data_IF_246940185578
#
_entry.id   IF_246940185578
#
_cell.length_a   1.000
_cell.length_b   1.000
_cell.length_c   1.000
_cell.angle_alpha   90.00
_cell.angle_beta   90.00
_cell.angle_gamma   90.00
#
_symmetry.space_group_name_H-M   'P 1'
#
loop_
_entity.id
_entity.type
_entity.pdbx_description
1 polymer ?
#
# COMPACT_ATOMS: atom_id res chain seq x y z
N UNK A 1 -2.38 -8.62 9.45
CA UNK A 1 -1.89 -8.18 7.46
C UNK A 1 -2.70 -6.99 7.15
N UNK A 2 -1.99 -6.83 5.80
CA UNK A 2 -2.52 -5.09 5.15
C UNK A 2 -1.57 -4.26 6.69
N UNK A 3 -1.60 -2.79 6.33
CA UNK A 3 -0.36 -1.89 6.82
C UNK A 3 0.35 -2.08 7.64
N UNK A 4 -0.74 -2.99 9.01
CA UNK A 4 0.22 -3.38 9.96
C UNK A 4 1.59 -4.22 10.19
N UNK A 5 1.77 -5.09 8.56
CA UNK A 5 3.11 -5.26 8.29
C UNK A 5 4.50 -4.57 8.11
N UNK A 6 3.85 -3.20 7.55
CA UNK A 6 4.59 -2.20 7.65
C UNK A 6 4.43 -0.80 8.41
N UNK A 7 3.57 -0.60 9.01
CA UNK A 7 3.92 0.38 10.16
C UNK A 7 3.55 -0.05 11.32
N UNK A 8 4.33 1.11 12.18
CA UNK A 8 3.92 0.72 14.04
C UNK A 8 3.00 0.79 13.96
N UNK A 9 2.50 0.36 15.81
CA UNK A 9 0.90 0.85 16.31
C UNK A 9 1.87 2.34 17.22
N UNK A 10 1.72 3.54 16.57
CA UNK A 10 2.78 3.91 17.18
C UNK A 10 1.68 4.49 18.86
N UNK A 11 2.61 4.94 19.97
CA UNK A 11 1.94 5.37 20.74
C UNK A 11 2.59 6.59 21.13
N UNK A 12 2.93 7.84 20.26
CA UNK A 12 4.17 8.68 20.29
C UNK A 12 4.16 9.17 18.69
N UNK A 13 4.52 10.87 18.59
CA UNK A 13 4.81 11.31 17.48
C UNK A 13 6.19 11.04 17.29
N UNK A 14 7.21 10.71 18.23
CA UNK A 14 8.43 10.03 17.83
C UNK A 14 8.85 8.60 17.68
N UNK A 15 7.37 7.87 17.97
CA UNK A 15 7.91 6.39 17.67
C UNK A 15 8.44 6.40 15.59
N UNK A 16 8.65 5.49 14.96
CA UNK A 16 8.40 5.74 13.90
C UNK A 16 7.41 5.04 13.21
N UNK A 17 7.21 5.87 11.85
CA UNK A 17 5.76 5.21 11.33
C UNK A 17 6.18 3.71 10.72
N UNK A 18 7.28 3.19 10.12
CA UNK A 18 7.38 2.36 9.87
C UNK A 18 8.18 1.55 10.77
N UNK A 19 7.72 0.38 10.14
CA UNK A 19 8.52 -1.28 10.64
C UNK A 19 9.77 -1.30 9.74
N UNK A 20 11.01 -1.04 10.29
CA UNK A 20 12.63 -1.34 9.97
C UNK A 20 13.01 -2.19 10.69
N UNK A 21 13.94 -2.92 9.75
CA UNK A 21 15.18 -3.87 10.44
C UNK A 21 16.33 -3.06 10.96
N UNK A 22 17.07 -3.62 11.96
CA UNK A 22 18.80 -3.28 12.55
C UNK A 22 19.71 -2.85 11.36
N UNK A 23 19.45 -3.97 10.48
CA UNK A 23 20.12 -4.24 9.81
C UNK A 23 19.38 -4.64 8.17
N UNK A 24 20.31 -3.79 7.35
CA UNK A 24 19.66 -4.49 5.54
C UNK A 24 19.71 -5.58 5.57
N UNK A 25 18.80 -5.97 4.80
CA UNK A 25 18.99 -7.86 4.55
C UNK A 25 18.58 -8.20 3.27
N UNK A 26 19.19 -7.36 2.41
CA UNK A 26 18.96 -7.45 1.18
C UNK A 26 17.82 -6.54 0.14
N UNK A 27 16.74 -6.37 1.08
CA UNK A 27 15.60 -5.54 0.93
C UNK A 27 15.26 -4.19 0.97
N UNK A 28 16.27 -3.72 1.39
CA UNK A 28 16.36 -2.47 2.41
C UNK A 28 16.35 -2.57 3.93
N UNK A 29 15.98 -1.40 4.37
CA UNK A 29 15.52 -1.69 5.82
C UNK A 29 14.69 -2.16 6.16
N UNK A 30 13.65 -1.63 5.50
CA UNK A 30 11.84 -2.65 5.98
C UNK A 30 11.96 -4.02 6.32
N UNK A 31 11.30 -4.14 7.69
CA UNK A 31 10.97 -5.02 7.59
C UNK A 31 10.49 -6.67 7.10
N UNK A 32 9.84 -5.87 6.00
CA UNK A 32 9.08 -6.78 4.86
C UNK A 32 9.26 -6.21 3.37
N UNK A 33 9.61 -7.06 2.90
CA UNK A 33 9.76 -6.80 1.13
C UNK A 33 8.75 -5.50 0.93
N UNK A 34 9.25 -4.18 0.50
CA UNK A 34 8.47 -3.29 0.01
C UNK A 34 7.57 -3.76 -1.00
N UNK A 35 7.99 -4.35 -2.33
CA UNK A 35 7.32 -4.94 -3.09
C UNK A 35 5.53 -5.41 -2.70
N UNK A 36 5.64 -6.01 -1.33
CA UNK A 36 3.98 -6.30 -0.93
C UNK A 36 3.62 -5.58 -0.01
N UNK A 37 4.00 -3.58 -0.19
CA UNK A 37 3.25 -2.86 0.38
C UNK A 37 2.48 -2.29 -0.77
N UNK A 38 1.01 -2.15 -0.51
CA UNK A 38 -0.02 -1.70 -1.49
C UNK A 38 -0.79 -0.90 -0.97
N UNK A 39 -1.44 0.10 -1.68
CA UNK A 39 -2.38 0.95 -1.63
C UNK A 39 -3.62 1.04 -2.61
N UNK A 40 -4.65 1.81 -2.12
CA UNK A 40 -5.70 1.20 -3.25
C UNK A 40 -6.33 2.85 -3.41
N UNK A 41 -6.51 2.32 -4.96
CA UNK A 41 -7.20 3.50 -5.71
C UNK A 41 -8.47 3.26 -5.99
N UNK A 42 -9.52 4.64 -5.86
CA UNK A 42 -10.61 4.51 -6.29
C UNK A 42 -11.93 4.56 -4.55
N UNK A 43 -11.08 4.33 -3.63
CA UNK A 43 -11.75 4.67 -2.52
C UNK A 43 -10.96 5.74 -1.72
N UNK A 44 -11.65 6.88 -1.10
CA UNK A 44 -11.18 7.81 -0.24
C UNK A 44 -10.63 7.04 1.38
N UNK A 45 -9.93 6.78 2.00
CA UNK A 45 -9.64 6.28 2.94
C UNK A 45 -8.19 6.64 3.91
N UNK A 46 -8.90 6.21 5.39
CA UNK A 46 -7.49 6.61 6.33
C UNK A 46 -6.83 5.12 7.00
N UNK A 47 -5.25 5.31 7.27
CA UNK A 47 -4.57 4.33 7.70
C UNK A 47 -4.34 5.55 8.82
N UNK A 48 -4.92 4.71 10.56
CA UNK A 48 -4.69 5.22 11.43
C UNK A 48 -4.12 4.31 12.10
N UNK A 49 -2.62 4.96 12.51
CA UNK A 49 -1.27 4.60 13.13
C UNK A 49 -1.60 4.23 14.65
N UNK A 50 -2.26 4.43 15.37
CA UNK A 50 -2.76 4.75 17.16
C UNK A 50 -3.68 3.18 16.41
N UNK A 51 -3.95 2.92 16.26
CA UNK A 51 -4.71 1.23 15.99
C UNK A 51 -4.20 -0.11 16.10
N UNK A 52 -4.39 -1.33 16.23
CA UNK A 52 -3.90 -2.24 16.22
C UNK A 52 -3.97 -2.80 15.03
N UNK A 53 -3.57 -4.05 15.00
CA UNK A 53 -3.66 -4.59 13.33
C UNK A 53 -5.37 -5.44 13.36
N UNK A 54 -5.93 -4.87 12.01
CA UNK A 54 -7.32 -5.05 12.24
C UNK A 54 -8.01 -4.08 12.09
N UNK A 55 -7.80 -2.89 12.72
CA UNK A 55 -8.59 -1.53 13.15
C UNK A 55 -8.43 -0.41 12.55
N UNK A 56 -7.17 -0.78 11.74
CA UNK A 56 -5.89 0.78 11.40
C UNK A 56 -7.26 1.48 9.94
N UNK A 57 -7.61 0.73 9.39
CA UNK A 57 -8.07 1.06 8.02
C UNK A 57 -9.73 1.56 8.28
N UNK A 58 -9.81 3.06 7.58
CA UNK A 58 -11.20 3.29 7.90
C UNK A 58 -11.61 3.68 6.37
N UNK A 59 -12.73 3.57 5.71
CA UNK A 59 -12.81 3.73 4.44
C UNK A 59 -14.33 4.74 4.74
N UNK A 60 -13.36 5.98 3.97
CA UNK A 60 -14.91 7.35 4.09
C UNK A 60 -15.84 6.89 3.03
N UNK A 61 -15.46 6.78 1.65
CA UNK A 61 -16.52 6.95 0.59
C UNK A 61 -15.46 6.46 -0.56
N UNK A 62 -16.37 5.88 -1.76
CA UNK A 62 -15.97 5.60 -3.15
C UNK A 62 -14.98 7.08 -3.64
N UNK A 63 -14.09 7.14 -4.19
CA UNK A 63 -13.21 8.31 -4.97
C UNK A 63 -14.22 9.07 -6.14
N UNK A 64 -15.08 8.27 -6.65
CA UNK A 64 -16.71 9.21 -7.43
C UNK A 64 -17.60 9.86 -6.20
N UNK A 65 -17.25 10.01 -5.09
CA UNK A 65 -18.31 10.56 -4.45
C UNK A 65 -19.30 9.73 -3.55
N UNK A 66 -19.39 8.53 -4.11
CA UNK A 66 -20.54 7.58 -3.99
C UNK A 66 -20.16 6.79 -2.36
N UNK A 67 -20.70 6.47 -1.41
CA UNK A 67 -21.14 6.05 -0.39
C UNK A 67 -20.22 4.48 -0.56
N UNK A 68 -19.20 3.83 0.55
CA UNK A 68 -18.82 2.73 0.65
C UNK A 68 -19.79 2.05 0.61
N UNK A 69 -19.99 0.77 0.25
CA UNK A 69 -20.82 -0.56 0.99
C UNK A 69 -20.39 -1.49 0.88
N UNK A 70 -20.34 -1.70 2.83
CA UNK A 70 -19.33 -2.73 2.90
C UNK A 70 -20.03 -4.29 2.55
N UNK A 71 -20.91 -4.54 1.82
CA UNK A 71 -22.13 -5.81 1.14
C UNK A 71 -21.98 -5.87 0.09
N UNK A 72 -21.65 -4.56 -0.84
CA UNK A 72 -21.68 -4.51 -2.11
C UNK A 72 -19.92 -5.59 -2.81
N UNK A 73 -20.58 -6.41 -3.59
CA UNK A 73 -19.87 -6.97 -4.91
C UNK A 73 -18.69 -5.82 -5.42
N UNK A 74 -17.47 -5.84 -5.48
CA UNK A 74 -16.36 -4.16 -6.00
C UNK A 74 -15.95 -5.25 -7.24
N UNK A 75 -15.48 -4.77 -7.89
CA UNK A 75 -14.52 -5.65 -9.31
C UNK A 75 -13.34 -4.26 -8.69
N UNK A 76 -12.29 -5.41 -8.53
CA UNK A 76 -11.04 -4.79 -7.93
C UNK A 76 -9.41 -5.21 -8.68
N UNK A 77 -9.18 -4.16 -9.29
CA UNK A 77 -7.67 -4.69 -9.94
C UNK A 77 -6.46 -5.03 -9.39
N UNK A 78 -5.74 -6.09 -9.92
CA UNK A 78 -4.96 -6.34 -9.29
C UNK A 78 -4.01 -7.03 -9.99
N UNK A 79 -2.57 -6.84 -9.93
CA UNK A 79 -1.62 -7.50 -11.28
C UNK A 79 -1.47 -9.37 -10.41
N UNK A 80 -0.90 -9.74 -11.81
CA UNK A 80 -0.96 -11.59 -11.80
C UNK A 80 -0.32 -12.16 -10.43
N UNK A 81 0.60 -11.37 -9.70
CA UNK A 81 1.46 -11.71 -8.14
C UNK A 81 0.05 -11.91 -7.52
N UNK A 82 -0.38 -10.71 -6.97
CA UNK A 82 -1.75 -10.82 -6.01
C UNK A 82 -2.97 -11.45 -6.35
N UNK A 83 -3.12 -11.99 -7.61
CA UNK A 83 -4.56 -12.41 -7.73
C UNK A 83 -4.19 -13.95 -7.65
N UNK A 84 -3.20 -13.93 -7.81
CA UNK A 84 -2.60 -15.41 -7.76
C UNK A 84 -2.19 -15.86 -6.25
N UNK A 85 -2.26 -14.89 -4.76
CA UNK A 85 -2.25 -14.69 -3.52
C UNK A 85 -0.53 -14.55 -3.03
N UNK A 86 0.05 -13.66 -4.27
CA UNK A 86 1.35 -13.85 -3.61
C UNK A 86 1.29 -12.69 -2.39
N UNK A 87 2.52 -12.67 -1.97
CA UNK A 87 2.30 -11.58 -0.48
C UNK A 87 1.63 -12.12 0.89
N UNK A 88 0.22 -12.98 0.77
CA UNK A 88 -0.30 -13.38 2.06
C UNK A 88 -1.62 -12.14 2.09
N UNK A 89 -1.36 -11.50 1.54
CA UNK A 89 -2.50 -10.62 1.59
C UNK A 89 -4.39 -10.57 1.18
N UNK A 90 -4.30 -11.94 0.20
CA UNK A 90 -5.64 -12.34 0.19
C UNK A 90 -5.84 -13.77 0.71
N UNK A 91 -5.01 -14.30 0.76
CA UNK A 91 -5.21 -16.16 1.24
C UNK A 91 -5.42 -15.55 3.06
N UNK A 92 -3.82 -14.97 4.00
CA UNK A 92 -4.33 -15.08 5.18
C UNK A 92 -5.02 -13.67 5.54
N UNK A 93 -4.41 -12.59 5.14
CA UNK A 93 -5.31 -11.33 5.13
C UNK A 93 -6.45 -11.28 5.17
N UNK A 94 -7.16 -11.74 3.75
CA UNK A 94 -8.41 -11.36 3.89
C UNK A 94 -9.32 -13.30 3.51
N UNK A 95 -8.41 -14.18 4.55
CA UNK A 95 -9.20 -15.33 4.56
C UNK A 95 -9.61 -16.37 3.24
N UNK A 96 -9.08 -15.72 2.34
CA UNK A 96 -9.34 -16.46 1.07
C UNK A 96 -8.60 -18.09 0.65
N UNK A 97 -9.31 -19.02 0.78
CA UNK A 97 -8.62 -19.92 0.34
C UNK A 97 -7.69 -19.86 -0.94
N UNK A 98 -6.52 -20.43 -1.67
CA UNK A 98 -5.96 -20.44 -2.64
C UNK A 98 -6.58 -21.22 -3.41
N UNK A 99 -7.35 -22.19 -3.15
CA UNK A 99 -7.70 -23.03 -4.16
C UNK A 99 -9.12 -22.33 -5.40
N UNK A 100 -9.66 -21.06 -4.03
CA UNK A 100 -10.80 -20.00 -4.29
C UNK A 100 -10.52 -19.01 -5.33
N UNK A 101 -9.14 -18.44 -4.84
CA UNK A 101 -8.75 -17.09 -5.96
C UNK A 101 -9.00 -17.42 -7.42
N UNK A 102 -8.85 -18.70 -7.99
CA UNK A 102 -9.01 -18.59 -9.77
C UNK A 102 -10.37 -18.47 -9.97
N UNK A 103 -11.82 -18.84 -9.17
CA UNK A 103 -12.68 -18.72 -9.13
C UNK A 103 -13.26 -17.33 -8.94
N UNK A 104 -12.24 -16.19 -8.68
CA UNK A 104 -12.94 -14.76 -7.92
C UNK A 104 -12.00 -14.12 -9.43
N UNK A 105 -11.32 -14.58 -10.33
CA UNK A 105 -10.72 -13.89 -11.78
C UNK A 105 -11.99 -13.47 -12.22
N UNK A 106 -12.72 -12.58 -12.63
CA UNK A 106 -13.86 -12.27 -13.67
C UNK A 106 -12.62 -11.67 -14.96
N UNK A 107 -12.13 -11.93 -14.90
CA UNK A 107 -10.81 -10.93 -16.26
C UNK A 107 -9.73 -10.91 -16.27
N UNK A 108 -8.85 -10.96 -17.15
CA UNK A 108 -7.24 -10.81 -16.96
C UNK A 108 -7.27 -9.85 -18.19
N UNK A 109 -5.84 -9.57 -18.42
CA UNK A 109 -5.36 -9.14 -19.82
C UNK A 109 -4.92 -9.94 -20.28
N UNK A 110 -4.50 -9.81 -22.10
CA UNK A 110 -3.66 -11.20 -22.56
C UNK A 110 -1.97 -10.70 -22.91
N UNK A 111 -1.76 -9.41 -22.12
CA UNK A 111 -0.50 -9.13 -22.32
C UNK A 111 0.19 -8.38 -20.69
N UNK A 112 1.40 -8.33 -20.41
CA UNK A 112 1.95 -7.92 -19.18
C UNK A 112 1.27 -6.39 -18.99
N UNK A 113 1.51 -6.15 -17.71
CA UNK A 113 1.04 -5.08 -17.23
C UNK A 113 2.52 -3.56 -17.57
N UNK A 114 3.89 -4.28 -18.08
CA UNK A 114 4.61 -3.19 -18.88
C UNK A 114 3.89 -3.18 -20.37
N UNK A 115 3.59 -3.98 -21.04
CA UNK A 115 2.97 -4.18 -22.41
C UNK A 115 1.96 -2.52 -22.71
N UNK A 116 0.91 -2.37 -21.87
CA UNK A 116 0.16 -1.85 -21.33
C UNK A 116 0.43 -0.42 -20.83
N UNK A 117 1.68 -0.50 -19.99
CA UNK A 117 2.20 0.81 -19.83
C UNK A 117 2.96 1.53 -20.63
N UNK A 118 3.77 0.76 -21.81
CA UNK A 118 4.59 1.18 -23.07
C UNK A 118 3.35 1.71 -24.09
N UNK A 119 2.53 1.10 -24.46
CA UNK A 119 1.10 1.66 -25.11
C UNK A 119 0.28 3.03 -24.19
N UNK A 120 0.13 2.96 -23.65
CA UNK A 120 -0.26 4.22 -22.57
C UNK A 120 0.73 4.94 -22.99
N UNK A 121 2.16 4.95 -22.70
CA UNK A 121 3.07 6.17 -22.90
C UNK A 121 3.26 6.61 -24.49
N UNK A 122 3.08 5.79 -25.52
CA UNK A 122 3.06 5.58 -27.05
C UNK A 122 2.04 6.46 -27.31
N UNK A 123 0.96 6.41 -26.86
CA UNK A 123 -0.20 6.81 -26.80
C UNK A 123 -0.37 8.46 -26.32
N UNK A 124 0.11 8.74 -25.19
CA UNK A 124 -0.06 9.93 -24.52
C UNK A 124 1.20 10.92 -25.00
N UNK A 125 2.34 10.11 -25.25
CA UNK A 125 3.29 11.10 -25.30
C UNK A 125 4.13 11.89 -24.58
N UNK A 126 3.29 13.09 -23.49
CA UNK A 126 3.82 12.98 -22.54
C UNK A 126 2.86 12.68 -21.29
N UNK A 127 3.61 12.26 -19.96
CA UNK A 127 3.11 11.90 -18.93
C UNK A 127 2.88 13.21 -18.25
N UNK A 128 1.56 13.30 -17.34
CA UNK A 128 1.59 13.96 -16.61
C UNK A 128 0.81 13.68 -15.71
N UNK A 129 1.63 12.40 -14.70
CA UNK A 129 0.67 11.65 -13.72
C UNK A 129 0.25 13.08 -12.19
N UNK A 130 -0.50 12.94 -12.14
CA UNK A 130 -0.84 13.46 -10.56
C UNK A 130 -1.11 12.64 -9.35
N UNK A 131 -0.60 13.04 -8.11
CA UNK A 131 -1.40 12.45 -6.53
C UNK A 131 -2.69 11.98 -6.77
N UNK A 132 -3.23 11.00 -6.35
CA UNK A 132 -4.59 10.85 -6.42
C UNK A 132 -4.81 11.59 -4.82
N UNK A 133 -4.07 11.29 -4.01
CA UNK A 133 -4.76 11.90 -2.54
C UNK A 133 -5.89 11.32 -2.22
N UNK A 134 -6.07 9.71 -2.44
CA UNK A 134 -6.87 8.93 -1.80
C UNK A 134 -7.25 8.48 -0.83
N UNK A 135 -5.26 8.40 -0.13
CA UNK A 135 -5.52 7.79 1.20
C UNK A 135 -4.13 9.03 2.19
N UNK A 136 -4.08 8.53 3.59
CA UNK A 136 -2.95 9.08 4.19
C UNK A 136 -3.00 8.70 5.60
N UNK A 137 -2.15 8.10 6.07
CA UNK A 137 -1.85 8.11 7.73
C UNK A 137 -2.58 8.78 8.55
N UNK A 138 -2.79 9.09 9.27
CA UNK A 138 -3.76 9.60 10.72
C UNK A 138 -3.09 8.89 12.02
N UNK A 139 -2.71 9.92 13.14
CA UNK A 139 -2.85 11.45 13.19
C UNK A 139 -1.85 11.80 12.29
N UNK A 140 -1.95 13.24 11.36
CA UNK A 140 -0.86 13.51 10.75
C UNK A 140 0.36 14.42 11.87
N UNK A 141 -0.13 14.97 12.76
CA UNK A 141 0.80 15.66 13.80
C UNK A 141 1.83 14.64 14.13
N UNK A 142 1.55 13.39 14.01
CA UNK A 142 2.14 12.28 14.29
C UNK A 142 3.09 11.53 13.15
N UNK A 143 2.05 11.79 12.11
CA UNK A 143 2.55 10.83 10.68
C UNK A 143 3.49 11.25 9.99
N UNK A 144 3.03 12.97 10.09
CA UNK A 144 4.15 13.76 8.74
C UNK A 144 5.60 14.23 9.48
N UNK A 145 5.29 14.07 10.67
CA UNK A 145 6.87 14.48 11.38
C UNK A 145 7.85 13.00 11.44
N UNK A 146 7.07 12.03 11.70
CA UNK A 146 7.37 10.58 11.44
C UNK A 146 7.87 10.45 10.49
N UNK A 147 7.20 10.36 9.03
CA UNK A 147 7.81 10.01 8.12
C UNK A 147 8.72 10.26 7.31
N UNK A 148 9.40 12.02 8.26
CA UNK A 148 10.19 12.75 7.65
C UNK A 148 11.40 12.39 8.11
N UNK A 149 11.40 11.86 9.16
CA UNK A 149 12.43 11.02 9.87
C UNK A 149 12.76 9.63 9.18
N UNK A 150 11.60 8.77 8.87
CA UNK A 150 12.01 7.62 8.12
C UNK A 150 12.51 7.47 7.24
N UNK A 151 11.90 8.86 6.42
CA UNK A 151 12.77 9.29 4.94
C UNK A 151 14.17 9.36 5.12
N UNK A 152 14.72 10.34 5.97
CA UNK A 152 15.81 10.73 6.28
C UNK A 152 16.76 9.77 7.05
N UNK A 153 16.06 8.39 7.04
CA UNK A 153 16.65 7.24 7.89
C UNK A 153 17.19 6.80 5.95
N UNK A 154 16.36 6.37 5.78
CA UNK A 154 16.27 5.59 3.95
C UNK A 154 16.80 6.47 3.05
N UNK A 155 16.93 7.28 2.52
CA UNK A 155 17.28 8.39 1.61
C UNK A 155 18.13 9.50 1.90
N UNK A 156 18.21 10.15 3.23
CA UNK A 156 19.08 10.91 3.67
C UNK A 156 20.42 10.87 3.71
N UNK A 157 21.34 11.92 2.88
CA UNK A 157 22.66 11.85 2.49
C UNK A 157 23.53 11.70 4.25
N UNK A 158 24.42 10.50 3.99
CA UNK A 158 25.01 10.61 5.32
C UNK A 158 26.27 11.26 5.35
N UNK A 159 25.92 12.21 6.00
CA UNK A 159 26.83 13.34 6.30
C UNK A 159 28.45 12.62 6.95
N UNK A 160 29.03 12.85 6.03
CA UNK A 160 30.57 12.29 5.87
C UNK A 160 31.07 12.59 7.60
N UNK A 161 31.17 11.76 8.14
CA UNK A 161 31.93 11.83 9.45
C UNK A 161 33.37 12.49 9.31
N UNK A 162 33.70 13.70 9.79
CA UNK A 162 35.14 13.93 9.65
C UNK A 162 35.83 13.56 10.78
#
# INVERSE_FOLDING_TARGET
MSYALWTNQMKSPDDHLMLFNEEDKGFGRFKNPSFNFDSAAGIIYTVDVTKPQGEKIKIERMANGEPFDMNKTYQVAVNSYRGNGGGDLLTKGAGIPKAELAKRIVYSTDKDLRFYLMKRIEEVKVLDPKPLNQWKFIPEDWTVPASKRDYDILFGEKKAVE
#
